data_IF_709416621653
#
_entry.id   IF_709416621653
#
_cell.length_a   1.000
_cell.length_b   1.000
_cell.length_c   1.000
_cell.angle_alpha   90.00
_cell.angle_beta   90.00
_cell.angle_gamma   90.00
#
_symmetry.space_group_name_H-M   'P 1'
#
loop_
_entity.id
_entity.type
_entity.pdbx_description
1 polymer ?
#
# COMPACT_ATOMS: atom_id res chain seq x y z
N UNK A 1 -3.26 17.21 4.07
CA UNK A 1 -3.72 15.91 3.65
C UNK A 1 -4.53 15.85 2.36
N UNK A 2 -4.60 14.49 1.87
CA UNK A 2 -4.92 13.87 0.51
C UNK A 2 -6.08 14.71 0.08
N UNK A 3 -5.93 15.30 -1.09
CA UNK A 3 -7.10 16.02 -2.19
C UNK A 3 -7.45 15.06 -2.92
N UNK A 4 -7.44 13.56 -3.38
CA UNK A 4 -7.81 12.79 -4.20
C UNK A 4 -7.63 11.44 -3.76
N UNK A 5 -8.79 10.62 -4.25
CA UNK A 5 -8.76 9.20 -4.38
C UNK A 5 -8.00 8.70 -5.47
N UNK A 6 -6.97 7.96 -5.57
CA UNK A 6 -6.58 7.24 -6.31
C UNK A 6 -6.72 5.93 -6.65
N UNK A 7 -6.93 5.04 -7.82
CA UNK A 7 -7.04 3.80 -8.21
C UNK A 7 -6.38 3.04 -9.09
N UNK A 8 -6.00 2.16 -8.81
CA UNK A 8 -4.84 1.16 -10.01
C UNK A 8 -5.79 0.12 -10.39
N UNK A 9 -4.52 -0.60 -11.39
CA UNK A 9 -4.97 -1.55 -11.78
C UNK A 9 -3.20 -2.23 -11.54
N UNK A 10 -3.59 -3.38 -11.20
CA UNK A 10 -2.29 -4.20 -11.30
C UNK A 10 -1.48 -4.73 -13.14
N UNK A 11 -0.42 -4.43 -13.08
CA UNK A 11 0.37 -5.08 -14.22
C UNK A 11 1.54 -5.33 -14.21
N UNK A 12 1.47 -6.95 -14.35
CA UNK A 12 2.70 -7.87 -13.66
C UNK A 12 2.70 -7.77 -12.47
N UNK A 13 3.91 -7.37 -12.02
CA UNK A 13 4.41 -6.62 -10.60
C UNK A 13 4.41 -5.51 -10.05
N UNK A 14 3.66 -4.54 -11.00
CA UNK A 14 3.69 -2.99 -10.82
C UNK A 14 1.85 -2.87 -10.57
N UNK A 15 2.00 -1.52 -9.68
CA UNK A 15 0.71 -0.95 -9.84
C UNK A 15 0.59 0.16 -11.10
N UNK A 16 -0.45 0.27 -11.82
CA UNK A 16 -0.39 1.35 -12.78
C UNK A 16 -1.78 2.16 -12.34
N UNK A 17 -1.55 3.54 -12.04
CA UNK A 17 -2.91 4.86 -11.54
C UNK A 17 -3.50 4.41 -13.08
N UNK A 18 -4.63 4.03 -12.96
CA UNK A 18 -6.07 4.00 -13.89
C UNK A 18 -6.61 5.17 -13.54
N UNK A 19 -6.68 5.87 -12.49
CA UNK A 19 -7.38 7.52 -12.28
C UNK A 19 -7.02 7.59 -11.25
N UNK A 20 -8.03 9.16 -10.99
CA UNK A 20 -7.93 9.79 -9.82
C UNK A 20 -9.17 10.27 -9.68
N UNK A 21 -9.67 10.84 -8.35
CA UNK A 21 -10.72 11.62 -8.44
C UNK A 21 -10.87 12.86 -7.10
N UNK A 22 -10.95 13.68 -7.59
CA UNK A 22 -10.40 14.69 -6.69
C UNK A 22 -11.48 14.98 -5.83
N UNK A 23 -11.37 15.37 -4.34
CA UNK A 23 -12.42 14.66 -2.85
C UNK A 23 -13.56 16.01 -3.30
N UNK A 24 -13.50 17.41 -3.72
CA UNK A 24 -14.53 18.24 -3.59
C UNK A 24 -15.69 18.23 -3.88
N UNK A 25 -16.26 17.52 -5.10
CA UNK A 25 -17.45 16.36 -5.56
C UNK A 25 -17.73 15.18 -5.08
N UNK A 26 -16.87 14.30 -4.37
CA UNK A 26 -16.54 12.84 -4.14
C UNK A 26 -17.80 12.51 -3.07
N UNK A 27 -18.42 11.69 -3.47
CA UNK A 27 -19.88 11.65 -2.50
C UNK A 27 -20.31 9.83 -2.41
N UNK A 28 -19.86 9.08 -1.23
CA UNK A 28 -20.06 7.72 -1.04
C UNK A 28 -21.85 7.40 -1.10
N UNK A 29 -22.06 6.52 -1.48
CA UNK A 29 -23.79 6.50 -0.90
C UNK A 29 -23.83 4.88 -1.34
N UNK A 30 -24.45 4.04 0.05
CA UNK A 30 -24.69 2.88 -0.20
C UNK A 30 -25.60 2.98 -0.78
N UNK A 31 -25.82 1.51 -1.44
CA UNK A 31 -27.58 1.48 -2.19
C UNK A 31 -27.98 -0.27 -2.13
N UNK A 32 -28.67 -0.52 -1.69
CA UNK A 32 -29.38 -1.53 -1.33
C UNK A 32 -29.79 -2.12 -2.50
N UNK A 33 -29.97 -1.72 -3.56
CA UNK A 33 -30.15 -2.48 -5.15
C UNK A 33 -28.88 -2.82 -5.49
N UNK A 34 -27.13 -3.48 -5.22
CA UNK A 34 -26.10 -3.24 -5.15
C UNK A 34 -25.75 -4.68 -5.38
N UNK A 35 -25.87 -5.45 -6.70
CA UNK A 35 -25.44 -6.96 -7.41
C UNK A 35 -24.40 -7.79 -6.21
N UNK A 36 -23.35 -6.75 -5.70
CA UNK A 36 -22.41 -7.33 -5.07
C UNK A 36 -22.64 -7.17 -3.44
N UNK A 37 -22.35 -8.20 -2.77
CA UNK A 37 -22.24 -7.60 -1.16
C UNK A 37 -21.28 -6.85 -0.77
N UNK A 38 -21.26 -6.30 0.41
CA UNK A 38 -20.25 -5.39 1.01
C UNK A 38 -20.00 -3.95 -0.04
N UNK A 39 -20.99 -4.10 -0.98
CA UNK A 39 -20.55 -3.12 -2.03
C UNK A 39 -20.96 -1.32 -1.33
N UNK A 40 -20.41 -0.32 -2.35
CA UNK A 40 -20.68 0.86 -2.18
C UNK A 40 -20.25 1.68 -3.56
N UNK A 41 -21.14 3.08 -3.87
CA UNK A 41 -20.74 3.35 -5.10
C UNK A 41 -20.30 4.43 -4.13
N UNK A 42 -19.08 5.29 -5.59
CA UNK A 42 -18.69 6.58 -5.63
C UNK A 42 -18.92 6.98 -6.58
N UNK A 43 -19.58 8.23 -6.03
CA UNK A 43 -20.31 9.71 -7.27
C UNK A 43 -19.05 10.01 -7.00
N UNK A 44 -18.78 11.30 -8.47
CA UNK A 44 -17.80 12.15 -8.54
C UNK A 44 -19.11 12.89 -9.62
N UNK A 45 -18.55 14.25 -10.49
CA UNK A 45 -19.32 14.83 -11.01
C UNK A 45 -19.76 14.34 -12.61
N UNK A 46 -18.56 13.56 -12.82
CA UNK A 46 -18.66 12.79 -14.34
C UNK A 46 -18.32 10.88 -14.51
N UNK A 47 -18.35 10.84 -13.02
CA UNK A 47 -17.96 9.62 -12.71
C UNK A 47 -18.64 8.35 -11.95
N UNK A 48 -19.07 7.38 -12.17
CA UNK A 48 -19.77 6.39 -10.43
C UNK A 48 -19.08 4.95 -11.04
N UNK A 49 -18.28 4.76 -10.21
CA UNK A 49 -17.50 3.77 -9.30
C UNK A 49 -18.21 3.20 -8.46
N UNK A 50 -18.57 1.45 -8.45
CA UNK A 50 -18.63 0.63 -7.75
C UNK A 50 -17.65 -0.49 -7.29
N UNK A 51 -17.89 -0.09 -5.62
CA UNK A 51 -16.48 -0.79 -5.20
C UNK A 51 -17.48 -2.19 -4.03
N UNK A 52 -16.82 -3.13 -3.70
CA UNK A 52 -17.09 -4.29 -3.39
C UNK A 52 -15.88 -4.10 -2.11
N UNK A 53 -16.53 -4.21 -1.07
CA UNK A 53 -14.70 -5.09 0.02
C UNK A 53 -15.34 -6.75 0.21
N UNK A 54 -14.09 -7.21 0.82
CA UNK A 54 -14.30 -8.15 1.28
C UNK A 54 -14.57 -8.81 2.79
N UNK A 55 -15.07 -7.15 3.42
CA UNK A 55 -16.10 -7.93 4.64
C UNK A 55 -16.86 -6.50 4.99
N UNK A 56 -17.53 -6.64 5.55
CA UNK A 56 -18.88 -5.46 5.76
C UNK A 56 -18.07 -4.27 6.78
N UNK A 57 -17.14 -5.14 7.76
CA UNK A 57 -16.35 -4.34 8.54
C UNK A 57 -14.86 -3.28 7.67
N UNK A 58 -14.93 -3.97 6.59
CA UNK A 58 -13.91 -3.34 5.91
C UNK A 58 -14.65 -2.38 4.62
N UNK A 59 -16.02 -3.06 4.42
CA UNK A 59 -16.89 -1.33 4.07
C UNK A 59 -17.05 -0.54 4.72
N UNK A 60 -17.51 -0.65 5.50
CA UNK A 60 -17.69 0.20 6.75
C UNK A 60 -16.62 1.87 7.23
N UNK A 61 -15.66 0.86 7.18
CA UNK A 61 -14.08 1.33 7.64
C UNK A 61 -13.72 2.58 6.18
N UNK A 62 -14.25 1.75 4.65
CA UNK A 62 -13.74 2.73 3.67
C UNK A 62 -15.04 3.98 3.28
N UNK A 63 -16.11 3.58 3.39
CA UNK A 63 -16.73 4.70 4.00
C UNK A 63 -17.01 5.86 4.80
N UNK A 64 -16.79 5.05 6.08
CA UNK A 64 -16.35 6.36 7.09
C UNK A 64 -15.00 7.12 6.45
N UNK A 65 -13.64 6.51 6.12
CA UNK A 65 -12.48 6.92 6.12
C UNK A 65 -12.60 7.98 4.62
N UNK A 66 -13.25 7.74 3.59
CA UNK A 66 -13.59 8.44 2.65
C UNK A 66 -14.43 9.74 3.00
N UNK A 67 -15.55 9.79 3.77
CA UNK A 67 -16.63 10.45 4.31
C UNK A 67 -15.91 11.65 5.19
N UNK A 68 -14.91 11.00 6.22
CA UNK A 68 -13.96 11.72 6.86
C UNK A 68 -13.22 12.84 6.13
N UNK A 69 -12.63 11.95 5.10
CA UNK A 69 -11.36 12.92 4.26
C UNK A 69 -12.66 14.04 3.81
N UNK A 70 -13.11 13.64 2.94
CA UNK A 70 -14.13 14.75 2.02
C UNK A 70 -14.15 15.56 3.42
N UNK A 71 -15.18 15.48 4.31
CA UNK A 71 -15.11 16.53 5.09
C UNK A 71 -13.95 17.51 5.48
N UNK A 72 -13.37 16.66 6.22
CA UNK A 72 -11.62 17.67 6.48
C UNK A 72 -11.34 18.05 4.94
N UNK A 73 -11.26 18.35 4.15
CA UNK A 73 -11.31 18.82 2.98
C UNK A 73 -12.10 19.96 2.97
N UNK A 74 -13.43 19.81 3.09
CA UNK A 74 -14.08 21.57 2.74
C UNK A 74 -13.90 21.76 4.28
N UNK A 75 -13.88 21.29 5.37
CA UNK A 75 -13.55 21.97 6.40
C UNK A 75 -12.09 23.04 6.23
N UNK A 76 -11.15 22.86 5.58
CA UNK A 76 -9.81 23.49 5.60
C UNK A 76 -10.06 24.60 4.21
N UNK A 77 -11.30 24.35 3.78
CA UNK A 77 -11.21 25.53 2.65
C UNK A 77 -11.75 26.94 3.02
N UNK A 78 -12.67 27.03 4.38
CA UNK A 78 -13.08 28.54 4.81
C UNK A 78 -11.93 28.47 5.62
N UNK A 79 -10.94 27.95 5.99
CA UNK A 79 -9.52 28.79 6.72
C UNK A 79 -8.31 29.06 5.78
N UNK A 80 -8.40 29.99 4.92
CA UNK A 80 -7.43 29.91 3.96
C UNK A 80 -6.17 30.30 4.54
N UNK A 81 -5.14 28.95 3.87
CA UNK A 81 -3.90 29.15 4.12
C UNK A 81 -3.39 28.30 2.48
N UNK A 82 -2.45 28.10 1.83
CA UNK A 82 -1.83 27.83 0.69
C UNK A 82 -1.76 26.50 1.20
N UNK A 83 -2.08 25.24 0.07
CA UNK A 83 -1.63 23.73 0.41
C UNK A 83 0.02 23.44 0.68
N UNK A 84 0.23 23.31 1.46
CA UNK A 84 1.38 22.24 1.63
C UNK A 84 1.48 21.46 0.69
N UNK A 85 2.19 21.76 -0.41
CA UNK A 85 2.76 20.36 -1.34
C UNK A 85 4.13 19.96 -0.73
N UNK A 86 3.66 19.17 0.19
CA UNK A 86 4.46 18.03 -0.07
C UNK A 86 4.27 16.40 0.80
N UNK A 87 3.37 15.83 -0.02
CA UNK A 87 3.47 14.73 -0.02
C UNK A 87 4.40 13.85 -1.29
N UNK A 88 5.51 14.49 -1.36
CA UNK A 88 6.57 13.75 -1.55
C UNK A 88 6.43 11.91 -1.97
N UNK A 89 6.02 11.76 -2.94
CA UNK A 89 5.63 10.24 -2.67
C UNK A 89 7.54 9.88 -2.73
N UNK A 90 8.15 9.47 -1.92
CA UNK A 90 9.23 9.13 -1.87
C UNK A 90 8.41 8.26 -2.32
N UNK A 91 8.56 7.12 -3.65
CA UNK A 91 8.83 6.34 -3.71
C UNK A 91 10.01 5.66 -2.68
N UNK A 92 9.23 4.49 -2.19
CA UNK A 92 10.29 3.34 -1.32
C UNK A 92 10.69 2.53 -1.81
N UNK A 93 11.82 3.46 -2.33
CA UNK A 93 12.91 2.94 -3.32
C UNK A 93 13.36 2.45 -2.08
N UNK A 94 13.45 1.02 -1.25
CA UNK A 94 14.23 -0.03 -0.39
C UNK A 94 15.98 0.46 -0.75
N UNK A 95 16.29 1.61 -0.22
CA UNK A 95 17.87 2.07 -0.07
C UNK A 95 18.61 0.37 0.01
N UNK A 96 19.21 0.05 -1.50
CA UNK A 96 20.05 -1.01 -1.12
C UNK A 96 21.36 -0.29 -0.96
N UNK A 97 21.83 0.13 0.66
CA UNK A 97 22.93 0.75 0.71
C UNK A 97 23.54 0.40 2.41
N UNK A 98 23.12 -0.88 2.73
CA UNK A 98 24.63 -1.33 4.13
C UNK A 98 24.60 -2.51 3.26
N UNK A 99 25.91 -3.24 2.80
CA UNK A 99 27.05 -4.05 2.82
C UNK A 99 27.75 -4.45 1.33
N UNK A 100 28.50 -3.29 0.53
CA UNK A 100 29.48 -3.15 0.16
C UNK A 100 30.55 -2.83 0.75
N UNK A 101 31.57 -4.09 1.16
CA UNK A 101 32.84 -3.42 0.73
C UNK A 101 33.87 -3.12 0.96
N UNK A 102 34.75 -3.31 2.56
CA UNK A 102 35.49 -2.87 3.47
C UNK A 102 36.52 -4.53 2.79
N UNK A 103 37.23 -4.13 1.58
CA UNK A 103 38.43 -4.82 0.90
C UNK A 103 39.62 -4.63 2.36
N UNK A 104 40.29 -5.62 2.45
CA UNK A 104 41.82 -6.01 2.16
C UNK A 104 42.61 -7.46 3.18
N UNK A 105 42.44 -8.25 2.87
CA UNK A 105 43.40 -8.85 2.88
C UNK A 105 43.84 -9.70 2.28
N UNK A 106 45.25 -10.34 1.38
CA UNK A 106 45.61 -11.21 0.79
C UNK A 106 45.69 -12.78 0.97
N UNK A 107 45.28 -13.36 0.00
CA UNK A 107 45.31 -15.08 0.29
C UNK A 107 44.64 -16.16 -0.73
N UNK A 108 45.38 -16.50 -1.94
CA UNK A 108 45.83 -17.52 -2.16
C UNK A 108 44.65 -18.42 -2.69
N UNK A 109 44.53 -18.82 -3.95
CA UNK A 109 43.54 -19.46 -5.16
C UNK A 109 43.01 -20.88 -4.37
N UNK A 110 41.95 -20.89 -4.79
CA UNK A 110 41.55 -22.28 -5.81
C UNK A 110 40.70 -21.79 -6.84
N UNK A 111 40.28 -22.72 -7.84
CA UNK A 111 39.51 -22.51 -8.91
C UNK A 111 38.42 -23.99 -8.49
N UNK A 112 37.14 -23.54 -8.38
CA UNK A 112 36.30 -24.56 -9.07
C UNK A 112 34.96 -23.76 -9.21
N UNK A 113 34.65 -24.73 -10.59
CA UNK A 113 33.25 -24.40 -10.74
C UNK A 113 32.20 -24.74 -10.13
N UNK A 114 31.18 -23.65 -10.56
CA UNK A 114 29.55 -23.66 -10.68
C UNK A 114 29.33 -23.13 -10.84
N UNK A 115 28.11 -22.87 -12.08
CA UNK A 115 27.51 -21.77 -12.91
C UNK A 115 26.09 -22.00 -11.65
N UNK A 116 25.85 -20.36 -11.21
CA UNK A 116 24.69 -20.16 -10.45
C UNK A 116 24.06 -19.11 -11.65
N UNK A 117 22.71 -19.67 -11.79
CA UNK A 117 21.53 -19.02 -12.29
C UNK A 117 21.76 -17.72 -11.30
N UNK A 118 21.11 -16.82 -12.04
CA UNK A 118 21.28 -15.61 -11.39
C UNK A 118 19.70 -15.80 -10.34
N UNK A 119 20.26 -15.55 -8.85
CA UNK A 119 19.59 -15.62 -7.63
C UNK A 119 18.06 -15.25 -8.15
N UNK A 120 17.16 -15.63 -7.89
CA UNK A 120 15.71 -15.43 -8.18
C UNK A 120 15.76 -13.93 -7.33
N UNK A 121 16.01 -12.61 -7.51
CA UNK A 121 15.68 -11.53 -6.74
C UNK A 121 14.59 -11.80 -5.65
N UNK A 122 14.98 -11.77 -4.75
CA UNK A 122 14.30 -11.70 -3.02
C UNK A 122 12.98 -11.10 -3.75
N UNK A 123 11.59 -11.14 -4.03
CA UNK A 123 10.86 -10.35 -4.03
C UNK A 123 10.55 -9.93 -2.90
N UNK A 124 10.95 -8.36 -3.31
CA UNK A 124 10.56 -7.51 -1.73
C UNK A 124 9.39 -6.96 -1.70
N UNK A 125 8.54 -7.71 -1.36
CA UNK A 125 7.06 -7.27 -1.68
C UNK A 125 6.77 -6.36 -0.37
N UNK A 126 6.19 -5.19 -0.91
CA UNK A 126 5.56 -3.70 -0.44
C UNK A 126 4.76 -4.31 -0.01
N UNK A 127 3.98 -3.81 1.33
CA UNK A 127 2.88 -3.60 2.03
C UNK A 127 1.54 -3.60 1.09
N UNK A 128 1.82 -2.88 0.16
CA UNK A 128 0.90 -2.83 -0.87
C UNK A 128 0.67 -3.72 -1.81
N UNK A 129 1.61 -4.76 -1.60
CA UNK A 129 1.80 -5.73 -2.64
C UNK A 129 0.99 -7.28 -1.57
N UNK A 130 1.17 -7.08 -0.06
CA UNK A 130 0.18 -7.78 0.58
C UNK A 130 -1.07 -7.16 0.72
N UNK A 131 -1.60 -5.92 0.81
CA UNK A 131 -2.57 -5.56 0.99
C UNK A 131 -3.65 -6.03 -0.44
N UNK A 132 -3.13 -6.07 -1.95
CA UNK A 132 -3.79 -6.47 -3.01
C UNK A 132 -3.92 -8.11 -2.66
N UNK A 133 -2.93 -8.76 -2.58
CA UNK A 133 -3.24 -10.45 -2.32
C UNK A 133 -3.64 -11.53 -1.18
N UNK A 134 -4.14 -10.25 -0.10
CA UNK A 134 -5.12 -10.04 1.38
C UNK A 134 -6.13 -9.94 1.40
N UNK A 135 -6.65 -8.97 -0.03
CA UNK A 135 -8.21 -8.17 0.14
C UNK A 135 -8.00 -7.36 1.27
N UNK A 136 -7.12 -6.59 2.05
CA UNK A 136 -7.25 -5.92 3.22
C UNK A 136 -6.73 -4.35 2.85
N UNK A 137 -7.05 -3.66 3.65
CA UNK A 137 -6.68 -2.34 3.38
C UNK A 137 -5.66 -1.78 4.74
N UNK A 138 -5.05 -0.66 5.11
CA UNK A 138 -4.43 -0.05 5.89
C UNK A 138 -4.42 1.49 6.17
N UNK A 139 -4.75 2.05 7.05
CA UNK A 139 -4.82 3.18 7.11
C UNK A 139 -3.70 4.26 7.47
N UNK A 140 -3.77 5.16 8.11
CA UNK A 140 -2.71 5.71 8.59
C UNK A 140 -2.60 5.00 10.02
N UNK A 141 -3.87 5.47 10.72
CA UNK A 141 -3.28 4.92 12.66
C UNK A 141 -2.66 3.66 12.40
N UNK A 142 -3.23 2.27 11.20
CA UNK A 142 -2.24 1.63 11.49
C UNK A 142 -0.78 1.66 11.06
N UNK A 143 -0.10 2.38 9.98
CA UNK A 143 1.11 3.21 10.43
C UNK A 143 1.54 3.12 11.35
N UNK A 144 0.96 4.55 11.81
CA UNK A 144 1.65 4.73 13.05
C UNK A 144 1.92 3.71 14.31
N UNK A 145 0.57 3.20 14.67
CA UNK A 145 0.63 1.99 15.44
C UNK A 145 1.52 0.16 15.57
N UNK A 146 2.04 0.56 13.79
CA UNK A 146 3.27 -0.50 13.54
C UNK A 146 4.73 0.54 13.70
N UNK A 147 4.72 1.70 13.77
CA UNK A 147 6.09 2.36 14.26
C UNK A 147 6.13 2.21 15.26
N UNK A 148 5.32 2.32 15.94
CA UNK A 148 5.31 2.58 17.52
C UNK A 148 5.64 1.05 18.21
N UNK A 149 5.58 0.06 17.78
CA UNK A 149 5.82 -1.47 18.05
C UNK A 149 6.77 -2.05 16.90
N UNK A 150 7.75 -1.26 16.54
CA UNK A 150 8.52 -2.02 15.97
C UNK A 150 9.79 -2.03 16.87
N UNK A 151 10.31 -4.15 16.27
CA UNK A 151 10.79 -5.23 17.40
C UNK A 151 11.69 -5.38 16.72
N UNK A 152 13.36 -5.68 17.39
CA UNK A 152 14.27 -6.47 16.38
C UNK A 152 14.43 -6.96 17.96
N UNK A 153 15.07 -8.91 17.50
CA UNK A 153 16.09 -9.31 18.51
C UNK A 153 16.25 -10.98 18.21
N UNK A 154 16.99 -11.42 18.52
CA UNK A 154 17.11 -13.08 18.21
C UNK A 154 16.12 -14.10 18.70
N UNK A 155 15.58 -14.85 17.57
CA UNK A 155 14.35 -15.93 18.00
C UNK A 155 14.51 -17.33 17.21
N UNK A 156 14.40 -18.06 17.87
CA UNK A 156 14.81 -19.64 16.95
C UNK A 156 13.42 -20.01 16.40
N UNK A 157 13.09 -20.23 15.30
CA UNK A 157 11.63 -20.87 14.70
C UNK A 157 11.99 -21.84 13.86
N UNK A 158 11.68 -22.76 13.76
CA UNK A 158 11.59 -24.37 13.38
C UNK A 158 10.51 -24.76 12.46
N UNK A 159 10.97 -24.25 11.17
CA UNK A 159 10.02 -24.48 10.12
C UNK A 159 9.76 -25.88 10.15
N UNK A 160 8.04 -26.27 9.47
CA UNK A 160 8.23 -27.17 9.09
C UNK A 160 8.43 -27.91 7.74
N UNK A 161 9.93 -28.39 7.67
CA UNK A 161 9.61 -28.66 5.53
C UNK A 161 9.25 -30.32 5.98
N UNK A 162 7.87 -30.66 5.25
CA UNK A 162 7.35 -31.75 4.72
C UNK A 162 6.38 -31.35 3.90
N UNK A 163 7.22 -31.95 2.48
CA UNK A 163 6.09 -31.58 1.22
C UNK A 163 5.20 -33.89 1.49
N UNK A 164 4.20 -33.07 2.07
CA UNK A 164 3.35 -34.44 2.24
C UNK A 164 2.53 -34.58 0.81
#
# INVERSE_FOLDING_TARGET
>A
MSDMLLYTARVGHMFRVHGQIPLNDLFVEERTDNPTQYSFSIYSNNRVITIAANSQEEKDKWVEDIAESVQAYKGERTNIEPPNIYLSLKSCSSSDDMMSNNGDCNGVLSEVNGGKAPGTAQRNNTTVHVCWHRNTSIGMADHLRATENQLSGFLCRKCKNSNG
#
